data_IF_201974385287
#
_entry.id   IF_201974385287
#
_cell.length_a   1.000
_cell.length_b   1.000
_cell.length_c   1.000
_cell.angle_alpha   90.00
_cell.angle_beta   90.00
_cell.angle_gamma   90.00
#
_symmetry.space_group_name_H-M   'P 1'
#
loop_
_entity.id
_entity.type
_entity.pdbx_description
1 polymer ?
#
# COMPACT_ATOMS: atom_id res chain seq x y z
N UNK A 1 25.82 10.30 -5.68
CA UNK A 1 25.07 11.38 -4.68
C UNK A 1 23.44 12.15 -5.26
N UNK A 2 22.58 12.25 -4.42
CA UNK A 2 21.23 12.66 -4.64
C UNK A 2 21.08 14.28 -4.07
N UNK A 3 21.82 14.82 -3.61
CA UNK A 3 21.78 16.14 -2.97
C UNK A 3 21.76 16.97 -4.26
N UNK A 4 21.46 17.08 -5.47
CA UNK A 4 21.07 17.80 -6.49
C UNK A 4 20.01 17.34 -7.23
N UNK A 5 19.28 16.62 -6.56
CA UNK A 5 17.36 16.60 -6.95
C UNK A 5 16.73 17.57 -6.06
N UNK A 6 16.28 18.10 -6.94
CA UNK A 6 15.35 19.66 -6.20
C UNK A 6 13.95 19.18 -6.64
N UNK A 7 12.66 19.14 -6.11
CA UNK A 7 11.43 19.35 -6.54
C UNK A 7 10.77 20.52 -6.75
N UNK A 8 10.82 20.90 -7.82
CA UNK A 8 10.63 22.65 -8.21
C UNK A 8 8.79 21.94 -8.45
N UNK A 9 7.58 22.94 -8.51
CA UNK A 9 6.40 23.54 -9.26
C UNK A 9 5.83 22.18 -10.65
N UNK A 10 7.39 22.29 -10.94
CA UNK A 10 6.80 21.22 -12.55
C UNK A 10 7.77 20.12 -12.45
N UNK A 11 8.41 19.31 -11.32
CA UNK A 11 8.57 18.39 -11.63
C UNK A 11 7.90 17.13 -11.54
N UNK A 12 8.70 16.23 -12.47
CA UNK A 12 7.59 15.26 -12.38
C UNK A 12 8.57 13.82 -11.84
N UNK A 13 8.07 13.67 -9.97
CA UNK A 13 8.82 13.27 -9.34
C UNK A 13 8.36 11.37 -9.17
N UNK A 14 8.01 11.39 -10.06
CA UNK A 14 6.72 10.24 -9.27
C UNK A 14 5.72 9.47 -8.81
N UNK A 15 5.00 8.40 -8.55
CA UNK A 15 4.15 8.12 -7.34
C UNK A 15 4.62 7.01 -7.12
N UNK A 16 3.95 6.72 -5.45
CA UNK A 16 3.71 5.46 -5.24
C UNK A 16 2.58 4.92 -5.12
N UNK A 17 2.58 3.77 -5.32
CA UNK A 17 1.19 2.90 -5.72
C UNK A 17 1.35 1.48 -4.66
N UNK A 18 0.15 1.39 -4.34
CA UNK A 18 -0.34 -0.13 -3.22
C UNK A 18 -0.44 -1.18 -4.57
N UNK A 19 0.06 -2.39 -4.13
CA UNK A 19 0.29 -3.56 -4.57
C UNK A 19 -0.94 -4.50 -3.83
N UNK A 20 -2.17 -4.29 -2.87
CA UNK A 20 -2.33 -4.99 -2.00
C UNK A 20 -3.46 -5.87 -2.83
N UNK A 21 -3.92 -5.71 -3.73
CA UNK A 21 -4.54 -6.43 -4.29
C UNK A 21 -4.14 -7.26 -4.84
N UNK A 22 -2.44 -7.26 -5.57
CA UNK A 22 -1.94 -8.45 -6.04
C UNK A 22 -1.61 -9.28 -4.66
N UNK A 23 -1.15 -8.78 -3.24
CA UNK A 23 -0.72 -9.56 -2.76
C UNK A 23 -2.05 -10.80 -1.98
N UNK A 24 -3.21 -10.11 -2.10
CA UNK A 24 -4.05 -10.49 -1.63
C UNK A 24 -4.41 -11.90 -2.79
N UNK A 25 -4.64 -11.35 -3.63
CA UNK A 25 -4.81 -12.43 -4.91
C UNK A 25 -4.02 -13.71 -4.57
N UNK A 26 -2.95 -13.36 -5.11
CA UNK A 26 -1.95 -14.32 -4.33
C UNK A 26 -2.11 -15.21 -3.34
N UNK A 27 -2.69 -14.84 -2.08
CA UNK A 27 -2.76 -15.26 -1.02
C UNK A 27 -4.30 -16.00 -1.17
N UNK A 28 -4.97 -15.38 -2.05
CA UNK A 28 -6.47 -16.37 -2.19
C UNK A 28 -7.09 -15.58 -0.96
N UNK A 29 -6.96 -14.18 -0.75
CA UNK A 29 -7.33 -13.32 0.55
C UNK A 29 -8.56 -12.80 -0.01
N UNK A 30 -10.23 -12.25 0.60
CA UNK A 30 -10.82 -11.40 0.42
C UNK A 30 -10.86 -10.23 1.14
N UNK A 31 -11.34 -9.16 0.49
CA UNK A 31 -11.36 -8.05 1.28
C UNK A 31 -11.97 -8.44 2.75
N UNK A 32 -13.51 -9.40 2.33
CA UNK A 32 -13.92 -9.44 3.61
C UNK A 32 -13.26 -9.92 4.52
N UNK A 33 -12.48 -11.29 4.29
CA UNK A 33 -11.63 -12.01 5.15
C UNK A 33 -10.51 -11.41 5.73
N UNK A 34 -9.52 -9.89 5.03
CA UNK A 34 -8.45 -9.27 5.37
C UNK A 34 -9.60 -8.17 6.58
N UNK A 35 -10.93 -8.09 6.36
CA UNK A 35 -10.88 -7.31 7.47
C UNK A 35 -11.31 -7.91 8.50
N UNK A 36 -11.78 -8.85 8.57
CA UNK A 36 -12.07 -10.17 10.21
C UNK A 36 -10.37 -10.01 10.42
N UNK A 37 -9.39 -10.91 9.45
CA UNK A 37 -8.14 -10.89 10.31
C UNK A 37 -7.57 -9.56 10.76
N UNK A 38 -7.74 -8.47 10.38
CA UNK A 38 -6.82 -6.99 10.75
C UNK A 38 -8.12 -6.62 11.76
N UNK A 39 -9.38 -6.81 11.75
CA UNK A 39 -9.76 -5.63 12.54
C UNK A 39 -10.22 -4.18 11.82
N UNK A 40 -9.28 -4.39 10.38
CA UNK A 40 -9.91 -2.44 9.73
C UNK A 40 -11.20 -2.85 9.54
N UNK A 41 -11.89 -1.77 8.62
CA UNK A 41 -12.70 -1.36 8.38
C UNK A 41 -13.32 -1.80 7.08
N UNK A 42 -14.01 -2.18 5.96
CA UNK A 42 -14.07 -2.35 4.70
C UNK A 42 -13.14 -1.19 3.84
N UNK A 43 -13.86 0.23 4.61
CA UNK A 43 -13.65 1.80 3.73
C UNK A 43 -12.04 1.71 3.44
N UNK A 44 -11.44 1.41 4.94
CA UNK A 44 -9.86 1.28 4.96
C UNK A 44 -8.89 0.42 4.07
N UNK A 45 -9.46 -0.63 4.02
CA UNK A 45 -8.72 -2.14 3.22
C UNK A 45 -8.73 -1.24 1.55
N UNK A 46 -10.00 -1.10 1.19
CA UNK A 46 -10.92 -0.70 -0.19
C UNK A 46 -9.89 0.21 -0.25
N UNK A 47 -9.25 1.89 0.23
CA UNK A 47 -8.26 2.48 -0.54
C UNK A 47 -6.85 2.01 -0.93
N UNK A 48 -6.98 1.16 -0.15
CA UNK A 48 -5.52 0.32 -0.57
C UNK A 48 -5.77 -0.76 -1.75
N UNK A 49 -6.55 -1.26 -1.53
CA UNK A 49 -6.99 -2.72 -2.69
C UNK A 49 -6.48 -1.92 -4.23
N UNK A 50 -7.53 -0.74 -4.45
CA UNK A 50 -8.07 0.03 -5.56
C UNK A 50 -6.66 1.09 -6.14
N UNK A 51 -5.61 1.08 -5.01
CA UNK A 51 -4.85 2.36 -5.22
C UNK A 51 -5.57 3.62 -5.16
N UNK A 52 -6.69 3.79 -4.52
CA UNK A 52 -6.99 5.40 -4.28
C UNK A 52 -6.55 5.87 -2.73
N UNK A 53 -5.86 5.66 -1.98
CA UNK A 53 -4.83 6.09 -0.79
C UNK A 53 -3.54 6.75 -0.94
N UNK A 54 -3.97 7.94 -0.52
CA UNK A 54 -2.98 9.03 -0.72
C UNK A 54 -2.05 9.36 0.35
N UNK A 55 -2.08 8.70 1.58
CA UNK A 55 -2.07 8.97 2.48
C UNK A 55 -1.61 7.63 3.38
N UNK A 56 -0.61 6.93 3.33
CA UNK A 56 -0.51 5.25 3.96
C UNK A 56 0.02 5.76 5.78
N UNK A 57 -0.84 5.37 6.37
CA UNK A 57 -0.82 4.86 8.06
C UNK A 57 0.12 3.75 8.16
N UNK A 58 0.98 3.75 8.93
CA UNK A 58 1.88 2.86 9.21
C UNK A 58 1.39 1.76 10.33
N UNK A 59 0.38 1.71 10.82
CA UNK A 59 -0.33 0.76 11.79
C UNK A 59 -0.98 -0.14 10.37
N UNK A 60 -1.48 0.39 9.59
CA UNK A 60 -2.31 -0.51 8.76
C UNK A 60 -1.40 -1.27 8.08
N UNK A 61 -0.53 -0.69 7.51
CA UNK A 61 0.91 -1.33 6.73
C UNK A 61 1.05 -2.20 7.52
N UNK A 62 1.57 -2.01 8.70
CA UNK A 62 1.84 -3.28 9.50
C UNK A 62 1.13 -4.48 9.95
N UNK A 63 -0.06 -4.35 9.89
CA UNK A 63 -1.18 -5.24 10.06
C UNK A 63 -1.25 -6.00 8.58
N UNK A 64 -1.58 -5.29 7.61
CA UNK A 64 -1.10 -6.33 6.35
C UNK A 64 0.16 -7.28 6.28
N UNK A 65 1.24 -6.31 6.24
CA UNK A 65 2.19 -7.35 6.66
C UNK A 65 2.35 -8.43 7.48
N UNK A 66 1.86 -8.02 8.82
CA UNK A 66 1.56 -8.83 9.79
C UNK A 66 0.94 -10.23 9.24
N UNK A 67 -0.34 -9.83 8.37
CA UNK A 67 -1.34 -10.77 8.63
C UNK A 67 -1.10 -11.69 7.12
N UNK A 68 -0.58 -10.90 6.19
CA UNK A 68 -0.62 -11.41 5.01
C UNK A 68 1.01 -12.29 4.33
N UNK A 69 1.93 -11.87 5.79
CA UNK A 69 3.14 -12.68 5.73
C UNK A 69 3.99 -12.27 5.00
N UNK A 70 4.21 -10.92 4.86
CA UNK A 70 4.89 -10.14 3.37
C UNK A 70 5.75 -8.72 4.06
N UNK A 71 6.65 -8.34 3.48
CA UNK A 71 7.04 -7.18 3.55
C UNK A 71 6.42 -5.83 3.48
N UNK A 72 6.87 -4.45 3.60
CA UNK A 72 6.33 -3.59 3.00
C UNK A 72 6.76 -3.30 1.50
N UNK A 73 7.85 -3.59 1.27
CA UNK A 73 8.07 -3.79 -0.04
C UNK A 73 7.27 -4.20 -1.16
N UNK A 74 6.50 -5.61 -0.65
CA UNK A 74 5.58 -6.41 -1.65
C UNK A 74 4.42 -5.22 -1.43
N UNK A 75 3.91 -4.26 -0.43
CA UNK A 75 2.58 -3.69 -0.66
C UNK A 75 2.71 -2.16 -1.26
N UNK A 76 3.69 -1.60 -1.23
CA UNK A 76 3.84 -0.14 -2.02
C UNK A 76 4.83 0.02 -2.36
N UNK A 77 5.33 0.57 -3.36
CA UNK A 77 5.98 0.54 -4.79
C UNK A 77 6.43 1.99 -5.22
N UNK A 78 7.56 2.34 -5.41
CA UNK A 78 7.75 3.69 -6.13
C UNK A 78 7.71 3.86 -7.38
N UNK A 79 7.31 4.34 -8.26
CA UNK A 79 7.05 4.32 -10.01
C UNK A 79 7.31 5.75 -10.55
N UNK A 80 8.65 5.52 -10.51
CA UNK A 80 9.54 7.30 -11.67
C UNK A 80 8.73 7.45 -12.78
#
# INVERSE_FOLDING_TARGET
>A
MIADKIILWNTDYGKTKSNLKEVMTNRKISIYQLCRLTGLKYEVIKKYYYNTITRYDSDVIAKFCFVLDCDISDIISYIP
#
